data_IF_067291187104
#
_entry.id   IF_067291187104
#
_cell.length_a   1.000
_cell.length_b   1.000
_cell.length_c   1.000
_cell.angle_alpha   90.00
_cell.angle_beta   90.00
_cell.angle_gamma   90.00
#
_symmetry.space_group_name_H-M   'P 1'
#
loop_
_entity.id
_entity.type
_entity.pdbx_description
1 polymer ?
#
# COMPACT_ATOMS: atom_id res chain seq x y z
N UNK A 1 -5.60 10.53 0.58
CA UNK A 1 -5.38 11.55 -0.86
C UNK A 1 -6.18 10.56 -2.46
N UNK A 2 -7.25 11.01 -2.37
CA UNK A 2 -7.73 10.10 -3.84
C UNK A 2 -7.21 11.06 -5.18
N UNK A 3 -6.62 10.23 -6.62
CA UNK A 3 -6.19 10.61 -7.50
C UNK A 3 -7.77 9.96 -8.23
N UNK A 4 -8.54 10.85 -8.80
CA UNK A 4 -9.77 10.12 -10.08
C UNK A 4 -9.71 10.73 -11.23
N UNK A 5 -10.41 10.14 -12.46
CA UNK A 5 -10.34 10.69 -13.32
C UNK A 5 -10.22 8.82 -14.57
N UNK A 6 -10.28 9.56 -15.99
CA UNK A 6 -10.54 8.57 -17.07
C UNK A 6 -9.49 7.66 -16.93
N UNK A 7 -9.30 6.38 -17.70
CA UNK A 7 -8.80 5.49 -17.90
C UNK A 7 -7.86 6.20 -19.10
N UNK A 8 -6.76 5.89 -18.35
CA UNK A 8 -5.75 6.31 -19.47
C UNK A 8 -4.82 7.55 -19.53
N UNK A 9 -5.54 8.62 -18.66
CA UNK A 9 -5.34 10.45 -18.24
C UNK A 9 -3.77 10.14 -17.27
N UNK A 10 -3.19 9.27 -17.06
CA UNK A 10 -2.15 8.64 -16.93
C UNK A 10 -2.06 9.17 -14.67
N UNK A 11 -3.30 8.67 -13.96
CA UNK A 11 -3.41 8.90 -12.88
C UNK A 11 -2.17 8.02 -11.95
N UNK A 12 -1.84 6.80 -12.26
CA UNK A 12 -0.87 6.00 -12.33
C UNK A 12 0.67 6.52 -12.12
N UNK A 13 0.69 7.08 -13.27
CA UNK A 13 1.69 8.03 -13.60
C UNK A 13 2.19 8.78 -12.68
N UNK A 14 1.18 9.34 -12.75
CA UNK A 14 1.58 11.03 -11.61
C UNK A 14 1.85 10.42 -9.86
N UNK A 15 1.06 9.43 -9.81
CA UNK A 15 1.20 8.93 -8.42
C UNK A 15 2.65 8.24 -8.59
N UNK A 16 3.24 7.78 -9.15
CA UNK A 16 4.72 6.91 -9.08
C UNK A 16 5.50 7.86 -9.30
N UNK A 17 5.27 9.29 -10.09
CA UNK A 17 6.28 10.24 -10.00
C UNK A 17 6.55 10.73 -8.62
N UNK A 18 5.01 10.84 -7.81
CA UNK A 18 5.53 11.80 -6.08
C UNK A 18 5.83 10.73 -5.17
N UNK A 19 5.76 9.66 -5.76
CA UNK A 19 6.14 8.14 -4.91
C UNK A 19 7.65 7.95 -4.95
N UNK A 20 8.27 8.43 -6.12
CA UNK A 20 9.92 8.35 -6.57
C UNK A 20 10.13 9.47 -6.32
N UNK A 21 10.04 10.36 -6.25
CA UNK A 21 10.50 11.92 -5.66
C UNK A 21 11.16 11.76 -4.57
N UNK A 22 12.89 12.20 -4.97
CA UNK A 22 13.62 12.16 -3.31
C UNK A 22 12.87 12.81 -2.35
N UNK A 23 12.37 13.84 -2.51
CA UNK A 23 11.76 14.99 -1.04
C UNK A 23 10.28 13.96 -0.29
N UNK A 24 10.15 13.01 -0.96
CA UNK A 24 9.44 11.87 -0.59
C UNK A 24 9.75 10.86 0.04
N UNK A 25 10.70 10.20 -1.04
CA UNK A 25 11.86 9.07 0.11
C UNK A 25 12.57 9.78 0.63
N UNK A 26 12.86 10.65 0.89
CA UNK A 26 13.57 11.15 2.38
C UNK A 26 13.07 11.79 3.85
N UNK A 27 11.50 12.01 3.08
CA UNK A 27 10.46 12.21 4.18
C UNK A 27 9.99 11.01 4.92
N UNK A 28 9.76 10.03 4.18
CA UNK A 28 9.40 8.72 4.45
C UNK A 28 9.99 7.66 4.61
N UNK A 29 10.82 7.27 5.55
CA UNK A 29 11.13 5.97 5.88
C UNK A 29 10.57 4.59 5.61
N UNK A 30 9.28 4.57 5.48
CA UNK A 30 8.86 3.62 5.05
C UNK A 30 7.88 3.76 3.88
N UNK A 31 7.46 2.98 2.82
CA UNK A 31 7.25 3.56 1.74
C UNK A 31 6.39 1.76 1.45
N UNK A 32 4.67 1.99 0.92
CA UNK A 32 4.38 0.43 0.02
C UNK A 32 3.73 0.88 -1.30
N UNK A 33 3.64 0.37 -2.12
CA UNK A 33 2.87 0.30 -3.22
C UNK A 33 2.01 -1.02 -3.51
N UNK A 34 0.84 -0.77 -3.36
CA UNK A 34 0.12 -2.15 -3.35
C UNK A 34 -1.49 -1.97 -4.57
N UNK A 35 -1.06 -2.50 -5.78
CA UNK A 35 -2.49 -2.13 -6.87
C UNK A 35 -3.28 -3.23 -6.87
N UNK A 36 -4.36 -2.88 -6.57
CA UNK A 36 -5.60 -3.74 -6.36
C UNK A 36 -6.10 -4.91 -7.51
N UNK A 37 -6.12 -4.23 -8.91
CA UNK A 37 -6.53 -4.64 -9.95
C UNK A 37 -7.87 -5.96 -10.22
N UNK A 38 -8.44 -6.22 -8.94
CA UNK A 38 -9.37 -6.92 -8.87
C UNK A 38 -10.03 -6.45 -8.11
N UNK A 39 -11.36 -7.33 -7.54
CA UNK A 39 -12.30 -6.61 -6.29
C UNK A 39 -11.27 -6.78 -4.90
N UNK A 40 -11.87 -5.61 -4.54
CA UNK A 40 -11.31 -5.09 -2.76
C UNK A 40 -11.62 -6.27 -2.54
N UNK A 41 -10.42 -6.69 -1.60
CA UNK A 41 -10.29 -7.79 -0.84
C UNK A 41 -9.09 -7.47 0.30
N UNK A 42 -9.73 -6.68 1.55
CA UNK A 42 -8.51 -6.54 2.70
C UNK A 42 -7.54 -6.95 3.33
N UNK A 43 -8.19 -8.40 3.27
CA UNK A 43 -6.77 -9.96 3.16
C UNK A 43 -6.10 -9.88 2.45
N UNK A 44 -6.42 -9.50 1.11
CA UNK A 44 -5.01 -9.56 0.08
C UNK A 44 -4.60 -8.72 0.36
N UNK A 45 -4.90 -6.93 0.42
CA UNK A 45 -4.42 -5.52 0.23
C UNK A 45 -3.55 -5.36 1.81
N UNK A 46 -3.54 -6.08 2.86
CA UNK A 46 -3.13 -6.27 3.89
C UNK A 46 -1.71 -7.30 4.20
N UNK A 47 -2.00 -8.07 3.07
CA UNK A 47 -1.02 -9.18 3.00
C UNK A 47 -0.06 -8.94 1.84
N UNK A 48 -0.69 -8.07 0.62
CA UNK A 48 0.27 -7.29 0.12
C UNK A 48 1.68 -6.22 0.52
N UNK A 49 0.79 -5.30 1.34
CA UNK A 49 1.21 -4.25 1.94
C UNK A 49 2.08 -4.73 2.94
N UNK A 50 2.20 -5.54 3.44
CA UNK A 50 2.76 -6.33 4.91
C UNK A 50 4.49 -7.09 4.23
N UNK A 51 4.18 -7.24 2.59
CA UNK A 51 5.43 -7.61 1.73
C UNK A 51 5.96 -6.84 1.46
N UNK A 52 5.62 -5.76 0.64
CA UNK A 52 6.00 -4.67 0.34
C UNK A 52 6.99 -3.66 1.38
N UNK A 53 6.43 -3.85 2.76
CA UNK A 53 7.12 -3.47 3.73
C UNK A 53 8.13 -4.17 4.77
N UNK A 54 8.61 -5.82 3.91
CA UNK A 54 9.47 -6.74 4.33
C UNK A 54 9.06 -7.26 5.65
N UNK A 55 7.75 -7.12 5.80
CA UNK A 55 7.12 -7.48 7.65
C UNK A 55 6.49 -8.34 7.86
N UNK A 56 6.32 -9.31 6.42
CA UNK A 56 5.76 -10.66 6.37
C UNK A 56 6.75 -11.70 6.53
N UNK A 57 6.10 -12.59 7.01
CA UNK A 57 6.61 -14.27 7.25
C UNK A 57 5.92 -15.42 6.71
N UNK A 58 6.22 -16.32 6.43
CA UNK A 58 5.68 -17.46 6.07
C UNK A 58 4.82 -18.32 6.98
N UNK A 59 4.93 -17.81 8.11
CA UNK A 59 4.63 -18.32 9.39
C UNK A 59 3.58 -17.35 9.98
N UNK A 60 3.34 -16.31 9.18
CA UNK A 60 1.92 -15.37 9.41
C UNK A 60 0.79 -16.18 8.41
N UNK A 61 0.04 -16.42 9.57
CA UNK A 61 -1.33 -17.03 9.67
C UNK A 61 -2.65 -16.13 8.36
N UNK A 62 -3.30 -17.07 7.92
CA UNK A 62 -4.25 -16.61 6.57
C UNK A 62 -5.35 -16.11 7.52
N UNK A 63 -5.46 -15.72 8.78
CA UNK A 63 -6.32 -14.06 9.49
C UNK A 63 -6.33 -13.00 9.50
N UNK A 64 -6.77 -12.63 8.95
CA UNK A 64 -6.84 -11.20 8.43
C UNK A 64 -6.59 -10.18 9.55
N UNK A 65 -7.10 -10.72 10.75
CA UNK A 65 -7.24 -9.69 12.35
C UNK A 65 -5.98 -9.74 12.92
N UNK A 66 -4.67 -10.84 12.83
CA UNK A 66 -3.64 -10.83 12.76
C UNK A 66 -2.69 -9.92 12.37
N UNK A 67 -2.62 -10.08 10.76
CA UNK A 67 -2.22 -9.27 9.45
C UNK A 67 -2.86 -8.15 9.87
N UNK A 68 -3.27 -7.56 10.39
CA UNK A 68 -4.09 -6.04 10.31
C UNK A 68 -2.80 -5.59 11.88
N UNK A 69 -3.42 -6.19 12.85
CA UNK A 69 -2.53 -6.10 14.01
C UNK A 69 -0.83 -6.25 13.71
N UNK A 70 -0.40 -7.29 12.92
CA UNK A 70 1.19 -7.11 12.72
C UNK A 70 1.27 -6.00 11.52
N UNK A 71 0.61 -5.61 10.71
CA UNK A 71 0.42 -4.06 9.97
C UNK A 71 0.66 -3.02 11.05
N UNK A 72 -0.36 -2.97 11.40
CA UNK A 72 -0.77 -1.38 12.95
C UNK A 72 0.95 -1.54 13.62
N UNK A 73 1.30 -2.58 14.29
CA UNK A 73 2.66 -2.47 14.94
C UNK A 73 4.29 -2.13 13.59
N UNK A 74 3.91 -2.85 12.64
CA UNK A 74 4.81 -2.87 11.54
C UNK A 74 4.66 -0.78 11.05
N UNK A 75 3.62 -0.45 11.38
CA UNK A 75 3.54 1.16 10.90
C UNK A 75 4.02 2.00 12.13
N UNK A 76 3.65 1.33 13.45
CA UNK A 76 4.05 2.18 14.51
C UNK A 76 5.33 3.03 14.91
N UNK A 77 4.78 4.39 15.44
CA UNK A 77 5.89 5.27 15.34
C UNK A 77 7.04 5.86 14.42
N UNK A 78 6.10 5.16 13.49
CA UNK A 78 6.96 5.63 11.70
C UNK A 78 6.09 6.63 11.22
N UNK A 79 6.90 7.63 10.08
CA UNK A 79 6.51 8.31 9.20
C UNK A 79 6.42 7.48 7.74
N UNK A 80 5.13 7.33 7.35
CA UNK A 80 4.92 5.99 6.19
C UNK A 80 4.19 6.82 5.03
N UNK A 81 4.25 6.03 3.93
CA UNK A 81 3.69 6.05 2.66
C UNK A 81 3.08 5.10 2.12
N UNK A 82 1.48 4.72 1.89
CA UNK A 82 0.88 3.71 1.56
C UNK A 82 0.39 4.14 0.69
N UNK A 83 0.55 3.66 -1.09
CA UNK A 83 -0.45 4.26 -1.80
C UNK A 83 -0.98 2.80 -2.86
N UNK A 84 -2.65 2.68 -2.30
CA UNK A 84 -3.14 1.87 -2.66
C UNK A 84 -3.95 2.27 -4.18
N UNK A 85 -3.44 1.39 -5.21
CA UNK A 85 -3.81 1.66 -6.86
C UNK A 85 -4.97 0.99 -7.74
N UNK A 86 -5.49 1.53 -8.21
CA UNK A 86 -6.72 1.04 -9.17
C UNK A 86 -7.70 0.43 -7.97
N UNK A 87 -7.80 1.28 -7.23
CA UNK A 87 -9.36 0.37 -6.45
C UNK A 87 -10.73 1.35 -7.00
N UNK A 88 -11.32 0.40 -7.23
CA UNK A 88 -12.52 0.23 -7.79
C UNK A 88 -13.62 -0.18 -6.38
N UNK A 89 -14.58 0.38 -6.53
CA UNK A 89 -15.75 0.45 -5.59
C UNK A 89 -16.64 -0.60 -6.95
N UNK A 90 -17.31 -1.76 -6.47
CA UNK A 90 -18.01 -2.62 -7.49
C UNK A 90 -19.40 -2.43 -6.70
#
# INVERSE_FOLDING_TARGET
VGIWGMTGVGKTTLAKAVYNDERVKNRFGLKAWFCVSEAYDAFRITKGLLQEIGSFDLKDDNNLNQLQVKLKESLKGKKFLIVIDDVWHT
#
